data_IF_077422880860
#
_entry.id   IF_077422880860
#
_cell.length_a   1.000
_cell.length_b   1.000
_cell.length_c   1.000
_cell.angle_alpha   90.00
_cell.angle_beta   90.00
_cell.angle_gamma   90.00
#
_symmetry.space_group_name_H-M   'P 1'
#
loop_
_entity.id
_entity.type
_entity.pdbx_description
1 polymer ?
#
# COMPACT_ATOMS: atom_id res chain seq x y z
N UNK A 1 -24.19 6.01 -10.43
CA UNK A 1 -23.59 6.45 -8.99
C UNK A 1 -22.12 6.64 -9.10
N UNK A 2 -21.50 7.92 -8.20
CA UNK A 2 -20.17 7.90 -8.03
C UNK A 2 -20.46 8.53 -6.27
N UNK A 3 -19.52 7.50 -5.41
CA UNK A 3 -19.11 8.48 -4.39
C UNK A 3 -17.47 8.81 -3.98
N UNK A 4 -17.60 9.78 -3.74
CA UNK A 4 -16.15 10.30 -3.50
C UNK A 4 -15.67 10.13 -1.68
N UNK A 5 -14.86 9.63 -1.31
CA UNK A 5 -13.95 9.59 -0.06
C UNK A 5 -13.05 10.17 0.08
N UNK A 6 -12.82 11.17 0.31
CA UNK A 6 -11.17 12.10 0.53
C UNK A 6 -11.08 11.81 2.32
N UNK A 7 -9.47 11.60 2.54
CA UNK A 7 -9.32 11.31 3.19
C UNK A 7 -9.65 9.67 3.97
N UNK A 8 -9.37 8.88 3.19
CA UNK A 8 -10.49 7.84 3.78
C UNK A 8 -8.73 6.92 4.60
N UNK A 9 -7.86 7.07 4.26
CA UNK A 9 -6.74 6.63 4.96
C UNK A 9 -5.37 7.00 4.88
N UNK A 10 -4.45 7.17 5.81
CA UNK A 10 -3.14 7.85 5.51
C UNK A 10 -2.17 6.51 6.09
N UNK A 11 -1.21 6.25 4.54
CA UNK A 11 -0.16 4.77 4.72
C UNK A 11 0.66 5.27 5.28
N UNK A 12 1.49 4.95 6.85
CA UNK A 12 2.67 4.89 6.73
C UNK A 12 3.34 3.62 6.18
N UNK A 13 4.44 3.71 5.68
CA UNK A 13 5.32 2.79 5.38
C UNK A 13 6.50 3.13 4.35
N UNK A 14 7.61 2.25 4.78
CA UNK A 14 8.84 2.27 4.06
C UNK A 14 9.07 1.46 2.65
N UNK A 15 10.11 1.64 1.92
CA UNK A 15 10.15 0.97 0.77
C UNK A 15 11.20 0.93 0.27
N UNK A 16 11.76 0.10 -0.44
CA UNK A 16 13.35 -0.27 -0.98
C UNK A 16 13.67 0.36 -2.24
N UNK A 17 14.48 1.60 -2.03
CA UNK A 17 15.23 2.03 -3.56
C UNK A 17 16.03 1.59 -4.03
N UNK A 18 16.07 1.38 -5.04
CA UNK A 18 17.90 0.95 -5.93
C UNK A 18 18.84 1.87 -5.60
N UNK A 19 18.52 3.16 -5.76
CA UNK A 19 19.56 4.66 -5.41
C UNK A 19 19.66 4.85 -3.94
N UNK A 20 18.25 5.14 -3.26
CA UNK A 20 18.16 5.66 -1.75
C UNK A 20 18.32 5.13 -0.87
N UNK A 21 17.90 3.34 -1.01
CA UNK A 21 17.96 2.59 -0.08
C UNK A 21 16.43 2.41 1.09
N UNK A 22 16.25 2.01 2.35
CA UNK A 22 15.27 2.56 2.70
C UNK A 22 14.89 3.63 2.76
N UNK A 23 13.77 3.83 2.22
CA UNK A 23 12.67 5.25 2.55
C UNK A 23 11.20 5.25 2.81
N UNK A 24 11.18 6.55 3.77
CA UNK A 24 9.77 6.02 4.57
C UNK A 24 9.05 7.24 4.05
N UNK A 25 7.48 7.08 3.83
CA UNK A 25 6.65 7.52 2.66
C UNK A 25 5.50 7.50 3.69
N UNK A 26 4.20 8.72 3.66
CA UNK A 26 3.31 8.95 4.49
C UNK A 26 2.15 9.48 3.00
N UNK A 27 1.31 8.69 3.08
CA UNK A 27 0.45 9.06 1.59
C UNK A 27 -0.98 9.01 1.79
N UNK A 28 -1.66 10.14 1.34
CA UNK A 28 -3.07 10.34 2.16
C UNK A 28 -3.87 9.47 0.75
N UNK A 29 -4.83 8.45 1.28
CA UNK A 29 -5.62 7.49 0.06
C UNK A 29 -7.41 8.51 -0.04
N UNK A 30 -7.36 9.29 -0.96
CA UNK A 30 -8.92 9.21 -1.53
C UNK A 30 -9.54 8.13 -2.44
N UNK A 31 -10.79 7.78 -2.74
CA UNK A 31 -11.52 7.08 -2.97
C UNK A 31 -12.69 7.32 -3.92
N UNK A 32 -12.50 6.69 -5.11
CA UNK A 32 -13.94 7.33 -5.56
C UNK A 32 -14.31 5.46 -6.08
N UNK A 33 -15.96 5.31 -5.59
CA UNK A 33 -16.58 3.89 -5.79
C UNK A 33 -17.73 4.23 -6.34
N UNK A 34 -17.89 3.63 -7.86
CA UNK A 34 -19.05 3.72 -8.91
C UNK A 34 -19.39 2.58 -8.73
N UNK A 35 -21.00 2.53 -8.51
CA UNK A 35 -22.05 1.43 -8.69
C UNK A 35 -23.68 1.80 -9.13
N UNK A 36 -24.27 0.78 -8.76
CA UNK A 36 -25.86 1.10 -9.79
C UNK A 36 -26.96 0.12 -8.44
N UNK A 37 -26.57 0.83 -7.28
CA UNK A 37 -27.36 0.81 -6.24
C UNK A 37 -27.80 2.14 -6.25
N UNK A 38 -29.32 2.46 -5.79
CA UNK A 38 -30.03 3.71 -5.89
C UNK A 38 -29.29 3.75 -4.66
N UNK A 39 -30.03 5.60 -4.26
CA UNK A 39 -29.21 6.65 -3.64
C UNK A 39 -29.48 5.58 -2.09
N UNK A 40 -30.23 5.16 -1.63
CA UNK A 40 -30.65 4.80 -0.14
C UNK A 40 -29.73 3.38 0.02
N UNK A 41 -29.98 2.63 -0.60
CA UNK A 41 -29.06 1.53 -0.34
C UNK A 41 -27.25 2.12 -0.27
N UNK A 42 -26.71 2.72 -1.34
CA UNK A 42 -25.47 3.03 -1.35
C UNK A 42 -25.64 3.78 0.04
N UNK A 43 -26.10 4.41 0.60
CA UNK A 43 -25.80 5.64 1.59
C UNK A 43 -26.30 4.24 2.75
N UNK A 44 -27.07 3.42 2.94
CA UNK A 44 -26.67 2.54 4.35
C UNK A 44 -25.29 1.59 4.27
N UNK A 45 -24.92 1.11 2.99
CA UNK A 45 -23.29 0.53 2.87
C UNK A 45 -22.76 1.11 2.59
N UNK A 46 -22.73 2.39 2.44
CA UNK A 46 -21.38 3.16 2.18
C UNK A 46 -20.39 3.33 3.78
N UNK A 47 -20.72 3.26 4.78
CA UNK A 47 -19.89 2.96 6.16
C UNK A 47 -19.31 1.72 6.23
N UNK A 48 -20.11 0.42 5.94
CA UNK A 48 -19.75 -0.67 6.10
C UNK A 48 -18.28 -0.65 4.95
N UNK A 49 -18.54 -0.29 3.64
CA UNK A 49 -17.63 -0.69 2.64
C UNK A 49 -16.55 0.30 3.28
N UNK A 50 -16.52 1.83 3.27
CA UNK A 50 -15.66 2.57 3.82
C UNK A 50 -14.43 1.72 4.85
N UNK A 51 -15.12 1.09 5.71
CA UNK A 51 -14.46 0.43 7.10
C UNK A 51 -14.15 -0.83 6.46
N UNK A 52 -14.48 -1.14 5.74
CA UNK A 52 -13.57 -2.72 5.11
C UNK A 52 -12.38 -2.50 4.25
N UNK A 53 -12.74 -0.93 3.29
CA UNK A 53 -11.38 -0.32 3.03
C UNK A 53 -10.57 -0.20 3.12
N UNK A 54 -10.45 0.58 4.31
CA UNK A 54 -9.78 1.12 5.29
C UNK A 54 -8.76 -0.36 6.02
N UNK A 55 -9.52 -1.30 6.54
CA UNK A 55 -9.08 -2.04 6.84
C UNK A 55 -8.28 -3.27 5.91
N UNK A 56 -8.32 -3.04 4.94
CA UNK A 56 -7.98 -3.60 3.37
C UNK A 56 -6.56 -3.50 3.42
N UNK A 57 -6.40 -1.38 3.04
CA UNK A 57 -5.47 -1.01 2.95
C UNK A 57 -4.35 -0.97 4.06
N UNK A 58 -4.88 -1.09 5.48
CA UNK A 58 -3.79 -0.73 6.74
C UNK A 58 -3.26 -2.87 6.87
N UNK A 59 -4.32 -3.50 6.24
CA UNK A 59 -3.55 -4.85 6.33
C UNK A 59 -2.16 -5.57 5.18
N UNK A 60 -2.39 -4.09 3.64
CA UNK A 60 -1.89 -4.52 2.93
C UNK A 60 -0.65 -4.21 2.65
N UNK A 61 -0.78 -2.74 2.76
CA UNK A 61 0.48 -1.58 2.95
C UNK A 61 0.71 -0.96 4.31
N UNK A 62 -0.30 -0.55 5.06
CA UNK A 62 0.37 0.41 6.19
C UNK A 62 1.37 -0.71 7.42
N UNK A 63 2.02 0.14 7.66
CA UNK A 63 3.13 -0.48 8.62
C UNK A 63 3.82 -1.13 7.97
N UNK A 64 3.98 -1.35 6.48
CA UNK A 64 4.37 -2.02 6.12
C UNK A 64 5.99 -2.02 5.62
N UNK A 65 7.42 -2.95 4.90
CA UNK A 65 8.25 -2.63 4.33
C UNK A 65 7.75 -3.33 2.52
N UNK A 66 7.76 -2.28 1.99
CA UNK A 66 7.55 -2.69 0.36
C UNK A 66 8.47 -2.87 -0.15
N UNK A 67 8.53 -4.47 -0.79
CA UNK A 67 9.53 -4.54 -1.39
C UNK A 67 9.23 -4.94 -3.03
N UNK A 68 10.11 -4.42 -4.11
CA UNK A 68 9.72 -4.43 -5.52
C UNK A 68 10.36 -5.56 -5.76
N UNK A 69 9.40 -6.64 -5.83
CA UNK A 69 9.97 -8.11 -5.87
C UNK A 69 10.68 -8.44 -7.23
N UNK A 70 10.07 -7.66 -8.37
CA UNK A 70 10.79 -7.43 -9.88
C UNK A 70 11.58 -7.28 -10.55
N UNK A 71 12.34 -6.49 -9.05
CA UNK A 71 13.74 -5.42 -9.33
C UNK A 71 14.80 -6.55 -9.32
N UNK A 72 16.06 -6.06 -9.94
CA UNK A 72 17.27 -7.69 -9.90
C UNK A 72 18.03 -7.37 -8.85
N UNK A 73 17.60 -6.43 -7.94
CA UNK A 73 18.73 -6.56 -6.71
C UNK A 73 17.74 -7.36 -5.21
N UNK A 74 16.48 -7.49 -5.71
CA UNK A 74 15.86 -8.21 -4.79
C UNK A 74 15.70 -9.66 -4.41
N UNK A 75 16.48 -10.10 -3.98
CA UNK A 75 16.31 -11.64 -3.37
C UNK A 75 15.31 -12.01 -2.58
N UNK A 76 14.53 -12.90 -2.45
CA UNK A 76 13.35 -12.88 -1.70
C UNK A 76 13.86 -14.60 -0.84
N UNK A 77 13.69 -15.19 0.53
CA UNK A 77 14.04 -16.24 0.87
C UNK A 77 13.21 -16.67 1.77
N UNK A 78 12.20 -17.57 1.40
CA UNK A 78 10.85 -18.01 2.34
C UNK A 78 11.46 -19.28 3.50
N UNK A 79 12.11 -19.07 4.44
CA UNK A 79 12.58 -19.97 5.51
C UNK A 79 10.83 -20.35 6.40
N UNK A 80 11.22 -21.25 7.58
CA UNK A 80 10.65 -21.63 8.50
C UNK A 80 9.96 -20.87 9.05
N UNK A 81 8.79 -21.34 9.34
CA UNK A 81 8.46 -20.44 11.10
C UNK A 81 7.58 -18.98 10.29
N UNK A 82 7.33 -19.12 9.31
CA UNK A 82 6.50 -17.69 8.18
C UNK A 82 7.36 -16.49 8.15
N UNK A 83 9.28 -17.01 8.38
CA UNK A 83 10.09 -15.61 8.34
C UNK A 83 10.33 -15.91 6.55
N UNK A 84 10.85 -14.42 6.36
CA UNK A 84 11.14 -14.51 5.10
C UNK A 84 12.68 -13.16 5.10
N UNK A 85 13.68 -13.50 4.76
CA UNK A 85 14.53 -13.08 4.26
C UNK A 85 14.82 -11.95 2.67
N UNK A 86 15.00 -10.83 2.83
CA UNK A 86 14.93 -9.70 1.95
C UNK A 86 16.38 -9.48 1.88
N UNK A 87 17.19 -9.72 0.54
CA UNK A 87 18.40 -9.36 0.39
C UNK A 87 18.08 -8.22 -0.74
N UNK A 88 18.87 -6.98 -0.59
CA UNK A 88 18.73 -5.93 -1.85
C UNK A 88 19.91 -5.81 -2.08
N UNK A 89 20.75 -5.79 -2.76
CA UNK A 89 21.90 -6.09 -3.46
C UNK A 89 22.18 -5.12 -4.34
N UNK A 90 22.69 -3.80 -3.66
CA UNK A 90 23.27 -2.61 -4.71
C UNK A 90 24.50 -2.98 -4.73
N UNK A 91 24.75 -2.50 -6.05
CA UNK A 91 25.95 -2.61 -6.55
C UNK A 91 27.27 -1.55 -6.09
N UNK A 92 26.85 -0.53 -6.12
CA UNK A 92 27.60 0.47 -5.62
C UNK A 92 27.58 1.55 -4.58
N UNK A 93 26.22 0.94 -3.27
CA UNK A 93 26.12 1.20 -2.22
C UNK A 93 25.75 0.23 -0.85
N UNK A 94 25.85 0.47 0.34
CA UNK A 94 25.59 -1.00 0.85
C UNK A 94 24.39 -1.44 0.86
N UNK A 95 24.38 -2.80 0.52
CA UNK A 95 23.32 -3.72 0.57
C UNK A 95 22.55 -3.88 1.58
N UNK A 96 20.82 -4.08 1.33
CA UNK A 96 20.08 -4.38 2.98
C UNK A 96 19.71 -5.18 2.70
N UNK A 97 20.00 -5.96 4.31
CA UNK A 97 19.35 -7.39 4.49
C UNK A 97 18.34 -7.29 5.76
N UNK A 98 17.17 -7.81 5.35
CA UNK A 98 15.91 -8.35 6.13
C UNK A 98 15.38 -9.63 6.53
N UNK A 99 15.48 -9.79 8.10
CA UNK A 99 14.89 -11.09 8.29
C UNK A 99 13.61 -10.89 9.38
N UNK A 100 12.27 -11.05 8.76
CA UNK A 100 11.35 -10.52 9.41
C UNK A 100 10.10 -11.47 8.69
N UNK A 101 9.42 -11.56 9.94
CA UNK A 101 7.89 -12.07 9.43
C UNK A 101 7.49 -11.66 8.04
N UNK A 102 6.59 -13.27 7.37
CA UNK A 102 6.31 -12.78 6.02
C UNK A 102 5.21 -11.18 6.42
N UNK A 103 4.25 -11.21 7.17
CA UNK A 103 3.34 -9.82 7.64
C UNK A 103 3.92 -8.90 7.48
N UNK A 104 5.41 -8.87 7.80
CA UNK A 104 6.51 -7.38 8.23
C UNK A 104 6.25 -6.91 6.42
N UNK A 105 6.31 -7.29 5.47
CA UNK A 105 6.67 -7.34 3.89
C UNK A 105 5.27 -7.12 3.18
N UNK A 106 5.05 -6.05 2.06
CA UNK A 106 4.19 -6.40 1.21
C UNK A 106 5.14 -6.36 0.08
N UNK A 107 5.21 -7.55 -0.85
CA UNK A 107 5.77 -7.71 -1.99
C UNK A 107 5.17 -7.32 -3.26
N UNK A 108 5.33 -6.28 -4.10
CA UNK A 108 5.18 -5.85 -4.87
C UNK A 108 5.98 -6.18 -6.03
N UNK A 109 5.22 -6.59 -7.62
CA UNK A 109 5.89 -7.15 -8.33
C UNK A 109 6.19 -6.45 -9.83
N UNK A 110 6.88 -5.67 -9.31
CA UNK A 110 7.12 -4.22 -10.14
C UNK A 110 8.44 -4.27 -9.90
N UNK A 111 8.94 -3.04 -11.02
CA UNK A 111 10.78 -2.73 -10.74
C UNK A 111 10.73 -1.85 -9.81
N UNK A 112 9.92 -0.93 -9.65
CA UNK A 112 10.30 0.36 -8.66
C UNK A 112 8.81 0.72 -7.91
N UNK A 113 9.09 0.75 -6.63
CA UNK A 113 8.01 1.29 -5.80
C UNK A 113 7.45 2.65 -6.00
N UNK A 114 6.24 3.33 -6.11
CA UNK A 114 5.84 4.71 -6.63
C UNK A 114 4.40 4.77 -6.43
N UNK A 115 3.81 5.87 -6.54
CA UNK A 115 2.33 6.27 -6.21
C UNK A 115 1.57 5.34 -7.24
N UNK A 116 2.45 5.10 -8.73
CA UNK A 116 1.38 4.38 -9.35
C UNK A 116 1.29 2.68 -9.28
N UNK A 117 2.60 2.22 -9.09
CA UNK A 117 2.65 0.83 -8.51
C UNK A 117 2.42 0.25 -7.56
N UNK A 118 1.91 1.30 -6.43
CA UNK A 118 1.31 1.06 -5.17
C UNK A 118 -0.62 1.17 -5.83
N UNK A 119 -0.56 2.26 -6.18
CA UNK A 119 -1.81 2.37 -6.69
C UNK A 119 -2.23 1.20 -7.22
N UNK A 120 -1.91 1.23 -8.37
CA UNK A 120 -2.32 -0.64 -9.27
C UNK A 120 -2.21 -1.66 -8.47
N UNK A 121 -1.22 -1.64 -7.51
CA UNK A 121 -1.55 -2.55 -6.42
C UNK A 121 -2.90 -2.86 -5.41
N UNK A 122 -2.93 -1.90 -4.93
CA UNK A 122 -3.86 -1.53 -4.18
C UNK A 122 -5.51 -1.76 -5.21
N UNK A 123 -5.44 -1.07 -6.04
CA UNK A 123 -6.49 -1.55 -6.55
C UNK A 123 -7.03 -2.92 -6.88
N UNK A 124 -6.04 -3.61 -7.74
CA UNK A 124 -6.10 -5.29 -7.63
C UNK A 124 -6.65 -5.83 -6.27
N UNK A 125 -6.31 -5.69 -4.91
CA UNK A 125 -6.37 -6.00 -3.60
C UNK A 125 -7.68 -5.98 -3.44
N UNK A 126 -7.77 -4.53 -3.36
CA UNK A 126 -9.60 -3.87 -2.86
C UNK A 126 -10.58 -4.38 -3.88
N UNK A 127 -10.16 -4.68 -5.36
CA UNK A 127 -11.70 -5.00 -6.16
C UNK A 127 -11.43 -6.56 -5.65
N UNK A 128 -10.69 -7.23 -5.49
CA UNK A 128 -11.28 -8.63 -5.03
C UNK A 128 -12.07 -8.50 -3.87
N UNK A 129 -12.26 -7.69 -3.37
CA UNK A 129 -13.31 -7.85 -1.72
C UNK A 129 -14.23 -6.89 -2.10
N UNK A 130 -14.32 -6.32 -2.91
CA UNK A 130 -15.46 -5.35 -3.21
C UNK A 130 -16.95 -6.30 -3.65
N UNK A 131 -17.85 -5.47 -2.64
CA UNK A 131 -19.12 -6.32 -3.31
C UNK A 131 -20.06 -6.04 -4.32
N UNK A 132 -20.77 -7.12 -4.32
CA UNK A 132 -21.42 -7.53 -6.13
C UNK A 132 -21.22 -5.78 -6.39
N UNK A 133 -22.54 -5.20 -5.75
CA UNK A 133 -23.09 -3.83 -6.08
C UNK A 133 -22.06 -2.54 -6.12
N UNK A 134 -20.53 -3.11 -5.86
CA UNK A 134 -19.68 -2.17 -6.62
C UNK A 134 -19.09 -2.41 -7.51
N UNK A 135 -19.16 -1.81 -8.84
CA UNK A 135 -18.56 -2.00 -10.02
C UNK A 135 -17.11 -1.22 -10.62
N UNK A 136 -17.16 -0.62 -9.60
CA UNK A 136 -15.37 0.38 -9.77
C UNK A 136 -14.98 1.35 -8.73
N UNK A 137 -13.60 1.24 -8.76
CA UNK A 137 -12.84 1.72 -7.47
C UNK A 137 -11.62 2.24 -8.18
N UNK A 138 -11.74 4.13 -7.97
CA UNK A 138 -10.53 4.47 -7.92
C UNK A 138 -9.90 4.75 -7.23
N UNK A 139 -8.33 4.73 -6.97
CA UNK A 139 -7.86 5.46 -5.79
C UNK A 139 -6.89 6.79 -6.13
N UNK A 140 -6.48 7.58 -5.52
CA UNK A 140 -6.05 8.84 -5.41
C UNK A 140 -5.41 9.24 -4.38
N UNK A 141 -3.83 8.91 -4.31
CA UNK A 141 -2.60 8.70 -3.68
C UNK A 141 -2.00 10.00 -3.35
N UNK A 142 -1.70 11.07 -2.41
CA UNK A 142 -0.92 12.42 -2.10
C UNK A 142 -0.25 12.29 -1.26
N UNK A 143 1.23 12.96 -1.50
CA UNK A 143 1.96 12.85 -0.16
C UNK A 143 1.37 13.79 1.13
N UNK A 144 1.24 12.83 2.41
CA UNK A 144 0.75 14.25 3.28
C UNK A 144 1.54 15.23 3.79
N UNK A 145 1.20 16.27 3.55
CA UNK A 145 1.74 17.68 3.64
C UNK A 145 1.44 17.89 5.06
N UNK A 146 2.99 18.42 5.44
CA UNK A 146 2.73 18.90 7.11
C UNK A 146 3.50 20.56 7.32
N UNK A 147 3.10 21.58 7.39
CA UNK A 147 3.18 22.64 7.30
C UNK A 147 4.40 23.18 8.71
N UNK A 148 4.52 22.69 9.52
CA UNK A 148 5.87 22.51 10.08
C UNK A 148 6.96 21.92 10.26
N UNK A 149 7.86 22.59 10.75
CA UNK A 149 8.91 21.64 10.60
C UNK A 149 8.56 20.27 11.86
N UNK A 150 9.15 18.97 10.96
CA UNK A 150 9.16 17.94 11.78
C UNK A 150 10.24 16.64 11.45
N UNK A 151 10.33 15.56 12.74
CA UNK A 151 10.68 14.37 12.04
C UNK A 151 9.93 13.47 11.12
N UNK A 152 9.94 13.05 9.89
CA UNK A 152 9.14 11.95 9.18
C UNK A 152 9.79 10.49 9.81
N UNK A 153 9.73 9.80 10.16
CA UNK A 153 9.90 8.05 10.18
C UNK A 153 8.46 7.20 10.22
N UNK A 154 8.70 6.13 9.80
CA UNK A 154 7.78 5.31 9.62
C UNK A 154 8.12 3.72 10.62
N UNK A 155 6.92 3.41 10.92
CA UNK A 155 6.67 2.21 11.93
C UNK A 155 6.39 1.04 11.11
N UNK A 156 7.81 0.89 10.46
CA UNK A 156 7.56 -0.50 9.68
C UNK A 156 8.71 -1.78 9.92
#
# INVERSE_FOLDING_TARGET
>A
MQLFVNDLTVMDFSYLCPTRGMVGESWIVDVILAGQLNDESMVQDFGIVKKQLKGLIDQYIDHKLLVPADHNYAQITHLDDDMVQVDFMRPNQQSIHMYCPDEAYAFIYVQQVDMSSVGDYLKKVLALHLPDNVEGIELLLRPEVIDTPFYHYTHG
#
